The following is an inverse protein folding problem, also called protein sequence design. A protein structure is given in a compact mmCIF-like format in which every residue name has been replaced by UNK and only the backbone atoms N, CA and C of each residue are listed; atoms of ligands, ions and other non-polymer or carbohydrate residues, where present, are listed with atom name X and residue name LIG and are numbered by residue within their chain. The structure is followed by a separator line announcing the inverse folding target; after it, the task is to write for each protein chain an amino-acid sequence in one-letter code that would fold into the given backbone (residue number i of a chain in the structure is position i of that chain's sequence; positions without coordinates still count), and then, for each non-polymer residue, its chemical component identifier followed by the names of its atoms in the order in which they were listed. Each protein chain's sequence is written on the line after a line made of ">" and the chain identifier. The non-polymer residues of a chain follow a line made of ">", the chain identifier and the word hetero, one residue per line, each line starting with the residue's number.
data_IF_002206185793
#
_entry.id   IF_002206185793
#
_cell.length_a   1.000
_cell.length_b   1.000
_cell.length_c   1.000
_cell.angle_alpha   90.00
_cell.angle_beta   90.00
_cell.angle_gamma   90.00
#
_symmetry.space_group_name_H-M   'P 1'
#
loop_
_entity.id
_entity.type
_entity.pdbx_description
1 polymer ?
#
# COMPACT_ATOMS: atom_id res chain seq x y z
N UNK A 1 1.75 -55.15 -18.21
CA UNK A 1 1.12 -53.77 -18.24
C UNK A 1 1.67 -53.09 -16.95
N UNK A 2 2.92 -52.49 -17.08
CA UNK A 2 2.87 -51.21 -15.98
C UNK A 2 2.23 -50.51 -15.57
N UNK A 3 2.06 -49.92 -14.73
CA UNK A 3 1.66 -48.45 -14.82
C UNK A 3 2.49 -47.80 -14.09
N UNK A 4 2.56 -46.44 -14.87
CA UNK A 4 3.20 -45.26 -14.54
C UNK A 4 2.76 -44.41 -13.60
N UNK A 5 3.69 -44.91 -12.58
CA UNK A 5 3.46 -43.63 -11.14
C UNK A 5 4.28 -42.12 -11.46
N UNK A 6 3.23 -41.28 -11.84
CA UNK A 6 3.11 -39.73 -12.21
C UNK A 6 3.28 -39.23 -10.76
N UNK A 7 4.23 -38.99 -10.02
CA UNK A 7 4.60 -37.84 -8.79
C UNK A 7 4.22 -36.54 -10.15
N UNK A 8 3.45 -35.69 -9.61
CA UNK A 8 3.53 -34.30 -10.10
C UNK A 8 3.57 -33.25 -8.83
N UNK A 9 4.51 -32.96 -8.46
CA UNK A 9 5.30 -32.05 -7.79
C UNK A 9 4.74 -30.57 -8.03
N UNK A 10 3.77 -30.30 -8.09
CA UNK A 10 3.44 -28.97 -8.84
C UNK A 10 3.90 -27.85 -7.96
N UNK A 11 4.25 -27.10 -8.74
CA UNK A 11 5.17 -25.80 -7.99
C UNK A 11 4.70 -25.07 -7.01
N UNK A 12 4.99 -24.28 -5.87
CA UNK A 12 4.04 -22.97 -5.22
C UNK A 12 4.69 -22.43 -6.28
N UNK A 13 3.64 -21.35 -6.57
CA UNK A 13 3.93 -20.06 -7.46
C UNK A 13 4.03 -19.15 -6.18
N UNK A 14 4.73 -18.10 -5.65
CA UNK A 14 4.83 -17.19 -5.02
C UNK A 14 4.69 -15.95 -5.64
N UNK A 15 3.02 -15.72 -5.16
CA UNK A 15 2.94 -14.48 -5.78
C UNK A 15 3.45 -13.20 -5.15
N UNK A 16 4.30 -13.03 -5.50
CA UNK A 16 4.58 -11.48 -5.00
C UNK A 16 3.71 -10.21 -5.96
N UNK A 17 3.09 -9.52 -5.09
CA UNK A 17 2.07 -8.71 -5.32
C UNK A 17 3.46 -7.56 -4.90
N UNK A 18 3.99 -7.13 -6.46
CA UNK A 18 4.89 -6.05 -6.04
C UNK A 18 4.15 -4.63 -5.34
N UNK A 19 4.59 -4.27 -4.52
CA UNK A 19 4.27 -3.16 -3.67
C UNK A 19 5.18 -2.12 -5.21
N UNK A 20 4.79 -1.22 -5.86
CA UNK A 20 5.31 -0.16 -6.82
C UNK A 20 5.51 0.68 -5.80
N UNK A 21 6.62 1.17 -6.22
CA UNK A 21 7.64 1.87 -5.42
C UNK A 21 7.24 3.32 -6.02
N UNK A 22 6.27 3.81 -5.71
CA UNK A 22 5.63 5.33 -6.46
C UNK A 22 5.40 6.28 -5.18
N UNK A 23 6.28 6.86 -4.22
CA UNK A 23 6.57 7.67 -3.40
C UNK A 23 6.16 8.85 -4.24
N UNK A 24 5.60 10.10 -3.78
CA UNK A 24 5.64 10.96 -4.74
C UNK A 24 6.58 12.11 -4.41
N UNK A 25 6.91 12.74 -5.81
CA UNK A 25 7.78 13.83 -5.81
C UNK A 25 7.38 15.37 -5.33
N UNK A 26 7.75 15.41 -4.43
CA UNK A 26 7.87 16.87 -4.39
C UNK A 26 9.05 17.40 -3.71
N UNK A 27 9.87 17.82 -5.48
CA UNK A 27 10.95 19.06 -5.30
C UNK A 27 12.09 17.99 -5.47
N UNK A 28 12.20 17.85 -7.00
CA UNK A 28 13.57 17.15 -7.65
C UNK A 28 14.56 17.43 -7.17
N UNK A 29 15.16 15.74 -6.02
CA UNK A 29 16.66 16.03 -5.85
C UNK A 29 16.98 14.69 -5.73
N UNK A 30 17.94 13.81 -6.31
CA UNK A 30 18.12 12.67 -6.70
C UNK A 30 17.22 11.14 -6.57
N UNK A 31 17.66 10.88 -7.91
CA UNK A 31 16.58 9.60 -7.82
C UNK A 31 17.17 8.17 -7.34
N UNK A 32 17.55 8.41 -6.00
CA UNK A 32 18.68 7.35 -5.63
C UNK A 32 18.09 7.43 -3.96
N UNK A 33 17.58 7.81 -3.22
CA UNK A 33 16.89 7.75 -1.71
C UNK A 33 15.34 8.03 -1.71
N UNK A 34 14.35 6.84 -1.38
CA UNK A 34 13.05 6.87 -0.84
C UNK A 34 12.49 8.21 -0.16
N UNK A 35 11.34 8.58 0.18
CA UNK A 35 11.00 9.54 0.64
C UNK A 35 11.04 10.27 1.62
N UNK A 36 11.47 11.14 1.94
CA UNK A 36 12.45 11.81 3.00
C UNK A 36 11.58 11.62 4.24
N UNK A 37 11.93 11.22 5.09
CA UNK A 37 11.41 10.76 7.14
C UNK A 37 10.85 12.13 7.31
N UNK A 38 9.57 11.66 7.57
CA UNK A 38 8.28 12.66 8.42
C UNK A 38 7.39 13.38 7.28
N UNK A 39 7.70 13.32 6.08
CA UNK A 39 7.14 13.58 5.01
C UNK A 39 5.78 12.29 4.58
N UNK A 40 4.77 12.94 3.82
CA UNK A 40 3.84 12.04 3.04
C UNK A 40 3.92 11.55 2.25
N UNK A 41 4.70 9.93 2.08
CA UNK A 41 5.27 9.57 1.12
C UNK A 41 3.90 8.72 0.00
N UNK A 42 2.91 8.31 0.37
CA UNK A 42 1.64 7.76 -0.21
C UNK A 42 0.24 7.95 0.16
N UNK A 43 -0.90 7.99 -0.24
CA UNK A 43 -2.05 8.03 0.32
C UNK A 43 -3.00 6.41 -0.41
N UNK A 44 -3.29 6.05 0.47
CA UNK A 44 -4.22 5.13 -0.05
C UNK A 44 -6.08 5.06 0.72
N UNK A 45 -6.87 4.37 0.00
CA UNK A 45 -7.91 3.69 0.04
C UNK A 45 -8.50 2.47 -0.20
N UNK A 46 -8.78 1.76 0.76
CA UNK A 46 -9.17 0.72 1.37
C UNK A 46 -10.63 0.55 1.34
N UNK A 47 -11.49 -0.24 -0.39
CA UNK A 47 -13.39 -0.44 -0.57
C UNK A 47 -12.99 -1.57 -1.17
N UNK A 48 -14.57 -2.14 -0.86
CA UNK A 48 -15.13 -3.32 -1.46
C UNK A 48 -14.90 -3.39 -3.18
N UNK A 49 -15.61 -2.30 -3.33
CA UNK A 49 -15.54 -2.56 -4.88
C UNK A 49 -14.26 -1.46 -5.81
N UNK A 50 -13.23 -1.66 -5.19
CA UNK A 50 -12.25 -0.55 -6.18
C UNK A 50 -12.36 0.04 -7.02
N UNK A 51 -12.64 -1.26 -8.22
CA UNK A 51 -12.50 -0.32 -9.94
C UNK A 51 -13.55 0.39 -9.85
N UNK A 52 -14.79 0.79 -9.24
CA UNK A 52 -16.19 1.46 -9.14
C UNK A 52 -15.78 2.76 -8.82
N UNK A 53 -14.47 2.71 -7.56
CA UNK A 53 -14.09 3.77 -6.55
C UNK A 53 -13.05 4.84 -7.76
N UNK A 54 -12.16 3.63 -8.45
CA UNK A 54 -11.19 3.90 -9.46
C UNK A 54 -12.44 4.69 -10.36
N UNK A 55 -13.50 4.21 -11.03
CA UNK A 55 -14.51 4.92 -12.12
C UNK A 55 -14.95 6.49 -11.42
N UNK A 56 -15.36 6.96 -10.36
CA UNK A 56 -15.58 7.79 -9.79
C UNK A 56 -14.62 8.75 -9.51
N UNK A 57 -13.69 8.36 -9.24
CA UNK A 57 -12.06 9.40 -8.88
C UNK A 57 -11.96 10.10 -10.59
N UNK A 58 -11.55 9.35 -11.42
CA UNK A 58 -11.08 9.57 -13.04
C UNK A 58 -12.60 10.44 -13.28
N UNK A 59 -13.85 9.51 -12.71
CA UNK A 59 -15.08 11.14 -13.28
C UNK A 59 -14.98 12.62 -12.58
N UNK A 60 -14.21 12.63 -11.64
CA UNK A 60 -14.56 13.29 -10.28
C UNK A 60 -13.33 14.17 -10.26
N UNK A 61 -12.41 13.72 -10.28
CA UNK A 61 -10.97 14.73 -10.01
C UNK A 61 -10.06 14.21 -11.33
N UNK A 62 -10.78 13.99 -12.55
CA UNK A 62 -9.80 13.77 -13.63
C UNK A 62 -8.29 12.80 -13.27
N UNK A 63 -8.40 11.88 -12.39
CA UNK A 63 -7.17 11.09 -12.11
C UNK A 63 -7.50 9.84 -13.46
N UNK A 64 -6.10 9.76 -14.01
CA UNK A 64 -5.83 8.11 -14.54
C UNK A 64 -5.47 7.09 -13.73
N UNK A 65 -5.59 6.30 -13.90
CA UNK A 65 -5.28 4.83 -13.51
C UNK A 65 -5.12 3.95 -14.22
N UNK A 66 -3.99 3.07 -13.81
CA UNK A 66 -2.66 1.82 -14.19
C UNK A 66 -3.25 1.19 -13.16
N UNK A 67 -3.28 -0.53 -13.97
CA UNK A 67 -3.48 -1.48 -13.31
C UNK A 67 -2.40 -1.83 -12.15
N UNK A 68 -2.68 -2.15 -10.92
CA UNK A 68 -1.59 -2.83 -9.68
C UNK A 68 -1.92 -4.36 -9.57
N UNK A 69 -0.88 -4.86 -10.08
CA UNK A 69 -1.58 -6.75 -10.34
C UNK A 69 -1.38 -6.86 -9.10
N UNK A 70 -2.32 -7.96 -8.50
CA UNK A 70 -2.44 -8.35 -7.31
C UNK A 70 -2.83 -9.98 -7.70
N UNK A 71 -2.62 -10.87 -6.73
CA UNK A 71 -3.27 -12.30 -6.69
C UNK A 71 -4.57 -12.56 -6.84
N UNK A 72 -4.98 -12.64 -8.34
CA UNK A 72 -6.15 -12.84 -9.19
C UNK A 72 -7.20 -11.64 -8.84
N UNK A 73 -6.50 -10.68 -9.02
CA UNK A 73 -7.19 -9.10 -9.04
C UNK A 73 -6.29 -7.74 -9.24
N UNK A 74 -6.72 -6.82 -9.64
CA UNK A 74 -6.00 -5.64 -9.55
C UNK A 74 -6.48 -4.47 -9.07
N UNK A 75 -5.64 -4.00 -7.96
CA UNK A 75 -5.86 -2.84 -7.50
C UNK A 75 -5.50 -1.84 -8.48
N UNK A 76 -5.31 -0.42 -7.73
CA UNK A 76 -5.41 1.03 -8.57
C UNK A 76 -4.53 1.63 -8.71
N UNK A 77 -2.94 2.24 -9.03
CA UNK A 77 -2.13 3.22 -8.80
C UNK A 77 -3.14 4.63 -9.86
N UNK A 78 -3.55 5.89 -8.79
CA UNK A 78 -4.45 6.53 -9.54
C UNK A 78 -3.19 7.96 -9.15
N UNK A 79 -2.81 8.51 -11.13
CA UNK A 79 -2.23 9.64 -11.21
C UNK A 79 -2.72 10.64 -12.22
N UNK A 80 -2.38 11.68 -11.36
CA UNK A 80 -2.66 13.34 -11.58
C UNK A 80 -2.64 13.82 -13.13
N UNK A 81 -3.22 14.79 -13.26
CA UNK A 81 -3.29 14.98 -14.70
C UNK A 81 -2.16 15.02 -15.47
N UNK A 82 -1.17 15.66 -14.38
CA UNK A 82 0.43 15.75 -14.74
C UNK A 82 1.35 14.44 -15.47
N UNK A 83 0.22 13.15 -14.93
CA UNK A 83 0.59 11.84 -14.57
C UNK A 83 1.23 11.67 -13.93
N UNK A 84 1.60 12.64 -12.63
CA UNK A 84 2.33 12.23 -10.98
C UNK A 84 1.62 11.50 -10.32
N UNK A 85 2.01 10.16 -9.96
CA UNK A 85 1.25 8.93 -9.12
C UNK A 85 0.64 10.35 -8.22
N UNK A 86 -0.53 10.28 -7.69
CA UNK A 86 -1.46 10.84 -6.95
C UNK A 86 -1.95 9.59 -5.57
N UNK A 87 -2.40 8.82 -5.75
CA UNK A 87 -2.88 7.77 -4.41
C UNK A 87 -3.06 6.61 -5.00
N UNK A 88 -3.33 5.31 -4.55
CA UNK A 88 -3.20 4.01 -4.43
C UNK A 88 -5.25 4.08 -4.14
N UNK A 89 -5.81 3.05 -5.01
CA UNK A 89 -7.03 2.62 -4.60
C UNK A 89 -7.32 1.23 -4.59
N UNK A 90 -7.45 0.44 -3.10
CA UNK A 90 -7.16 -1.19 -3.20
C UNK A 90 -8.12 -1.68 -2.78
N UNK A 91 -8.58 -2.69 -3.05
CA UNK A 91 -9.65 -3.62 -2.75
C UNK A 91 -9.39 -4.08 -1.04
N UNK A 92 -10.29 -3.97 -0.66
CA UNK A 92 -10.34 -4.32 1.30
C UNK A 92 -10.41 -5.67 0.97
N UNK A 93 -9.82 -6.53 0.89
CA UNK A 93 -8.94 -7.76 1.18
C UNK A 93 -7.78 -8.00 1.83
N UNK A 94 -7.73 -9.50 2.26
CA UNK A 94 -5.97 -9.31 2.55
C UNK A 94 -5.71 -8.88 4.03
N UNK A 95 -5.11 -8.25 3.74
CA UNK A 95 -4.33 -7.15 5.06
C UNK A 95 -5.43 -5.83 4.73
N UNK A 96 -5.55 -5.37 3.94
CA UNK A 96 -6.38 -4.08 3.45
C UNK A 96 -7.95 -4.42 4.10
N UNK A 97 -8.79 -5.74 4.51
CA UNK A 97 -9.73 -6.11 4.58
C UNK A 97 -10.50 -5.77 6.07
N UNK A 98 -9.65 -4.69 7.07
CA UNK A 98 -10.47 -3.96 8.57
C UNK A 98 -10.26 -2.95 8.21
N UNK A 99 -9.39 -2.31 7.33
CA UNK A 99 -9.57 -0.93 7.35
C UNK A 99 -10.59 0.04 6.96
N UNK A 100 -11.00 0.82 7.47
CA UNK A 100 -12.33 2.02 6.64
C UNK A 100 -11.59 2.27 5.50
N UNK A 101 -13.12 2.33 4.96
CA UNK A 101 -13.10 3.60 3.59
C UNK A 101 -13.13 4.73 3.85
N UNK A 102 -11.51 5.56 3.89
CA UNK A 102 -11.31 6.65 4.04
C UNK A 102 -9.28 6.66 3.79
N UNK A 103 -9.29 7.83 3.04
CA UNK A 103 -7.93 8.14 2.40
C UNK A 103 -6.79 8.05 4.18
N UNK A 104 -5.80 6.87 3.67
CA UNK A 104 -5.15 6.92 5.25
C UNK A 104 -3.92 7.54 4.44
N UNK A 105 -3.55 8.17 5.15
CA UNK A 105 -1.92 9.07 4.56
C UNK A 105 -0.82 7.78 5.33
N UNK A 106 -0.04 7.98 4.28
CA UNK A 106 1.03 7.30 4.52
C UNK A 106 2.53 8.08 5.00
N UNK A 107 3.22 8.01 6.01
CA UNK A 107 4.26 8.84 6.51
C UNK A 107 5.22 8.29 6.16
N UNK A 108 6.43 8.28 5.91
CA UNK A 108 7.81 8.24 5.66
C UNK A 108 8.46 7.98 7.28
N UNK A 109 9.16 6.93 7.27
CA UNK A 109 9.97 6.57 8.32
C UNK A 109 11.09 5.88 8.20
N UNK A 110 12.48 6.19 9.22
CA UNK A 110 13.74 5.12 8.80
C UNK A 110 13.58 3.70 9.40
N UNK A 111 13.25 3.53 10.46
CA UNK A 111 12.78 2.49 11.40
C UNK A 111 11.09 2.47 11.32
N UNK A 112 10.41 1.25 10.95
CA UNK A 112 9.02 0.81 10.58
C UNK A 112 8.44 0.24 12.25
N UNK A 113 9.51 -0.31 12.86
CA UNK A 113 9.35 -1.15 14.29
C UNK A 113 9.43 -0.17 15.14
N UNK A 114 10.37 1.09 15.30
CA UNK A 114 10.37 2.17 16.20
C UNK A 114 9.67 2.73 16.25
N UNK A 115 8.96 3.38 14.90
CA UNK A 115 7.74 4.31 14.73
C UNK A 115 6.54 3.49 15.03
N UNK A 116 6.65 2.53 15.14
CA UNK A 116 5.49 1.96 15.73
C UNK A 116 5.15 1.38 17.55
N UNK A 117 6.24 1.72 17.68
CA UNK A 117 6.57 1.31 19.06
C UNK A 117 6.55 2.95 19.96
N UNK A 118 6.93 3.57 19.24
CA UNK A 118 6.81 5.48 20.03
C UNK A 118 5.40 6.07 19.61
N UNK A 119 4.30 5.46 18.49
CA UNK A 119 2.70 6.22 18.29
C UNK A 119 2.31 5.26 19.53
N UNK A 120 2.75 3.75 19.23
CA UNK A 120 1.96 2.84 20.58
C UNK A 120 2.39 3.44 22.32
N UNK A 121 3.75 3.51 22.59
CA UNK A 121 3.60 4.60 23.07
C UNK A 121 3.47 5.77 23.70
N UNK A 122 3.03 6.97 22.78
CA UNK A 122 2.35 7.82 22.77
C UNK A 122 0.80 7.84 22.75
N UNK A 123 -0.16 6.51 22.89
CA UNK A 123 -1.27 5.98 23.62
C UNK A 123 -1.87 6.39 22.06
N UNK A 124 -1.65 5.51 21.06
CA UNK A 124 -1.60 5.77 19.36
C UNK A 124 -2.11 3.64 19.91
N UNK A 125 -2.84 3.28 18.62
CA UNK A 125 -3.30 1.68 18.78
C UNK A 125 -3.00 1.24 16.76
N UNK A 126 -2.49 -0.03 16.94
CA UNK A 126 -2.51 -0.41 15.83
C UNK A 126 -3.52 -1.29 15.19
N UNK A 127 -4.08 -0.38 14.50
CA UNK A 127 -5.44 -1.09 13.71
C UNK A 127 -5.03 -2.02 12.77
N UNK A 128 -3.81 -2.20 11.50
CA UNK A 128 -3.23 -3.42 10.97
C UNK A 128 -1.45 -2.99 11.52
N UNK A 129 -1.31 -4.35 11.97
CA UNK A 129 0.54 -4.74 12.49
C UNK A 129 1.52 -4.49 10.81
N UNK A 130 2.60 -4.75 11.26
CA UNK A 130 3.53 -4.43 10.55
C UNK A 130 3.35 -5.39 9.17
N UNK A 131 2.76 -4.59 7.69
CA UNK A 131 3.46 -6.00 6.81
C UNK A 131 4.75 -5.51 5.70
N UNK A 132 5.51 -6.28 5.24
CA UNK A 132 6.90 -6.26 4.78
C UNK A 132 6.59 -6.58 3.17
N UNK A 133 6.95 -6.31 2.32
CA UNK A 133 7.25 -6.84 1.02
C UNK A 133 8.94 -5.93 0.39
N UNK A 134 9.37 -6.95 -0.01
CA UNK A 134 10.68 -5.98 -1.17
C UNK A 134 11.74 -5.71 -0.77
N UNK A 135 11.70 -5.33 0.81
CA UNK A 135 12.62 -4.35 2.09
C UNK A 135 12.12 -3.41 2.38
N UNK A 136 10.74 -2.90 1.66
CA UNK A 136 9.96 -1.99 1.99
C UNK A 136 9.18 -2.41 3.46
N UNK A 137 8.12 -1.62 3.73
CA UNK A 137 7.01 -2.53 4.80
C UNK A 137 6.46 -0.93 5.60
N UNK A 138 4.93 -1.10 6.07
CA UNK A 138 4.32 -0.28 6.95
C UNK A 138 3.40 -0.89 7.66
N UNK A 139 2.77 0.13 8.68
CA UNK A 139 1.78 -0.35 9.59
C UNK A 139 0.75 0.87 9.47
N UNK A 140 -0.45 0.30 9.60
CA UNK A 140 -1.28 1.07 9.90
C UNK A 140 -1.87 1.14 11.52
N UNK A 141 -2.04 2.63 12.08
CA UNK A 141 -2.27 3.00 13.26
C UNK A 141 -3.48 3.78 13.31
N UNK A 142 -4.00 4.33 14.27
CA UNK A 142 -4.74 5.15 14.67
C UNK A 142 -4.17 5.59 15.71
N UNK A 143 -4.11 7.54 15.87
CA UNK A 143 -3.89 8.22 17.04
C UNK A 143 -4.59 8.01 17.91
N UNK A 144 -3.99 9.41 19.07
CA UNK A 144 -5.59 9.42 19.93
C UNK A 144 -6.27 10.37 19.89
N UNK A 145 -6.51 10.97 18.99
CA UNK A 145 -7.75 11.97 18.46
C UNK A 145 -8.82 10.86 17.53
N UNK A 146 -7.99 9.70 16.74
CA UNK A 146 -8.78 8.61 16.57
C UNK A 146 -8.88 8.46 15.21
N UNK A 147 -7.64 9.66 14.21
CA UNK A 147 -7.21 10.03 13.17
C UNK A 147 -6.38 8.38 12.70
N UNK A 148 -6.82 7.75 11.76
CA UNK A 148 -6.27 6.77 10.52
C UNK A 148 -5.13 7.11 9.88
N UNK A 149 -3.67 6.30 9.80
CA UNK A 149 -2.67 6.74 9.21
C UNK A 149 -1.86 5.77 8.99
N UNK A 150 -1.20 5.73 8.32
CA UNK A 150 -0.10 4.57 8.18
C UNK A 150 1.26 4.71 8.46
N UNK A 151 2.53 4.25 8.89
CA UNK A 151 4.00 4.93 8.70
C UNK A 151 4.56 3.85 7.79
N UNK A 152 5.16 4.28 6.90
CA UNK A 152 5.96 3.74 5.50
C UNK A 152 7.78 3.88 6.01
N UNK A 153 8.55 2.42 5.71
CA UNK A 153 9.30 2.54 5.51
C UNK A 153 10.01 1.99 4.41
N UNK A 154 10.63 2.79 3.29
CA UNK A 154 11.62 2.37 2.22
C UNK A 154 12.57 1.26 2.10
N UNK A 155 12.32 0.44 1.76
CA UNK A 155 13.80 -1.06 1.36
C UNK A 155 15.02 0.14 1.07
#
# INVERSE_FOLDING_TARGET
>A
MPEHDHHHDGHAHDGHAHAHDHAHDHDGHDHDHGPTPGTMAWLDLSVPEAAAIRDFYSGVVGWTAEPAPMDGYDDWTMASADGEAAAGICYARGENAGLPPVWIPYFAVTDLDAAVSAATGAGGVVVAGPQRDGGSGYAVLRDPAGATFAVFQAG
#
